data_IF_814112225215
#
_entry.id   IF_814112225215
#
_cell.length_a   1.000
_cell.length_b   1.000
_cell.length_c   1.000
_cell.angle_alpha   90.00
_cell.angle_beta   90.00
_cell.angle_gamma   90.00
#
_symmetry.space_group_name_H-M   'P 1'
#
loop_
_entity.id
_entity.type
_entity.pdbx_description
1 polymer ?
#
# COMPACT_ATOMS: atom_id res chain seq x y z
N UNK A 1 -0.51 -14.31 16.12
CA UNK A 1 -2.16 -14.37 15.72
C UNK A 1 -1.81 -13.54 13.87
N UNK A 2 -2.37 -14.14 12.94
CA UNK A 2 -2.31 -13.77 11.84
C UNK A 2 -3.39 -12.53 11.60
N UNK A 3 -3.47 -11.01 11.43
CA UNK A 3 -4.01 -10.08 11.18
C UNK A 3 -4.27 -10.24 9.59
N UNK A 4 -4.94 -10.82 8.42
CA UNK A 4 -4.97 -10.82 7.50
C UNK A 4 -5.98 -9.57 7.18
N UNK A 5 -5.48 -8.63 5.71
CA UNK A 5 -6.40 -7.91 5.49
C UNK A 5 -6.34 -8.12 3.92
N UNK A 6 -7.53 -8.44 3.60
CA UNK A 6 -7.82 -8.38 1.78
C UNK A 6 -8.38 -7.40 1.18
N UNK A 7 -7.80 -6.76 0.07
CA UNK A 7 -8.38 -5.42 -0.45
C UNK A 7 -7.60 -5.30 -1.89
N UNK A 8 -7.94 -3.98 -2.52
CA UNK A 8 -6.98 -3.76 -3.55
C UNK A 8 -6.39 -2.28 -3.99
N UNK A 9 -5.69 -2.12 -5.07
CA UNK A 9 -5.19 -0.74 -5.17
C UNK A 9 -6.73 0.01 -6.14
N UNK A 10 -6.45 1.43 -5.83
CA UNK A 10 -7.66 1.59 -6.76
C UNK A 10 -7.39 3.23 -7.30
N UNK A 11 -7.32 3.26 -8.35
CA UNK A 11 -7.39 4.44 -9.03
C UNK A 11 -5.32 5.17 -9.36
N UNK A 12 -4.94 4.31 -9.31
CA UNK A 12 -3.67 5.27 -8.71
C UNK A 12 -2.14 4.38 -8.35
N UNK A 13 -1.49 2.84 -9.32
CA UNK A 13 -0.79 2.27 -8.99
C UNK A 13 0.10 2.51 -10.17
N UNK A 14 1.32 2.46 -9.40
CA UNK A 14 2.33 3.32 -10.23
C UNK A 14 3.78 2.47 -10.11
N UNK A 15 4.80 1.82 -10.99
CA UNK A 15 5.98 1.53 -11.30
C UNK A 15 6.83 2.89 -10.75
N UNK A 16 7.52 2.27 -9.77
CA UNK A 16 8.74 3.20 -9.39
C UNK A 16 10.48 2.29 -9.53
N UNK A 17 11.25 2.99 -10.76
CA UNK A 17 12.34 2.37 -11.03
C UNK A 17 13.53 3.22 -10.84
N UNK A 18 14.28 3.12 -10.23
CA UNK A 18 15.49 3.88 -10.01
C UNK A 18 15.46 5.26 -9.43
N UNK A 19 14.20 5.16 -8.15
CA UNK A 19 13.59 6.05 -7.57
C UNK A 19 13.07 7.27 -8.21
N UNK A 20 12.74 6.87 -9.45
CA UNK A 20 11.45 7.56 -10.33
C UNK A 20 10.51 6.42 -10.54
N UNK A 21 9.14 7.34 -10.66
CA UNK A 21 7.82 6.80 -11.18
C UNK A 21 7.84 6.60 -12.95
N UNK A 22 7.89 5.30 -13.47
CA UNK A 22 8.04 5.26 -14.49
C UNK A 22 7.15 4.95 -15.84
N UNK A 23 5.61 4.05 -14.87
CA UNK A 23 4.65 4.08 -15.97
C UNK A 23 3.39 3.53 -14.62
N UNK A 24 2.16 3.99 -15.32
CA UNK A 24 0.78 3.49 -14.28
C UNK A 24 0.82 1.62 -14.49
N UNK A 25 0.61 0.70 -13.26
CA UNK A 25 -0.03 -0.74 -13.83
C UNK A 25 -1.42 -0.70 -13.72
N UNK A 26 -1.60 -1.90 -14.01
CA UNK A 26 -3.04 -2.28 -13.61
C UNK A 26 -3.02 -2.71 -12.25
N UNK A 27 -4.57 -2.11 -11.25
CA UNK A 27 -4.41 -2.29 -10.40
C UNK A 27 -4.52 -3.91 -10.07
N UNK A 28 -4.25 -3.87 -8.41
CA UNK A 28 -3.97 -5.38 -7.64
C UNK A 28 -4.45 -5.60 -6.83
N UNK A 29 -4.70 -6.60 -6.51
CA UNK A 29 -4.99 -7.57 -5.15
C UNK A 29 -4.10 -7.79 -4.45
N UNK A 30 -4.53 -7.75 -3.27
CA UNK A 30 -3.49 -8.20 -1.93
C UNK A 30 -4.23 -9.61 -0.85
N UNK A 31 -3.74 -10.38 -0.16
CA UNK A 31 -4.28 -10.75 0.81
C UNK A 31 -2.86 -10.98 1.77
N UNK A 32 -2.54 -10.00 2.16
CA UNK A 32 -1.78 -9.49 3.57
C UNK A 32 -1.63 -9.34 4.61
N UNK A 33 -1.25 -10.11 5.73
CA UNK A 33 -1.02 -9.87 6.99
C UNK A 33 -0.53 -8.42 7.47
N UNK A 34 -1.17 -7.49 8.13
CA UNK A 34 -1.13 -6.36 8.14
C UNK A 34 -0.24 -6.38 9.34
N UNK A 35 0.31 -7.24 10.37
CA UNK A 35 1.43 -7.30 11.28
C UNK A 35 2.31 -7.87 10.71
N UNK A 36 2.76 -8.00 9.55
CA UNK A 36 3.62 -8.49 8.55
C UNK A 36 4.27 -7.43 7.68
N UNK A 37 3.20 -6.86 7.53
CA UNK A 37 3.44 -4.87 6.13
C UNK A 37 3.88 -4.26 7.47
N UNK A 38 3.21 -4.17 8.67
CA UNK A 38 3.82 -3.55 9.62
C UNK A 38 5.54 -3.43 10.09
N UNK A 39 5.13 -4.70 9.97
CA UNK A 39 7.32 -5.05 11.04
C UNK A 39 8.12 -4.98 9.86
N UNK A 40 7.44 -4.96 8.28
CA UNK A 40 8.13 -4.87 7.28
C UNK A 40 8.31 -2.65 6.37
N UNK A 41 7.84 -2.60 7.44
CA UNK A 41 7.96 -0.60 7.61
C UNK A 41 9.21 -0.38 7.38
N UNK A 42 9.95 0.04 6.22
CA UNK A 42 11.48 0.76 6.66
C UNK A 42 11.26 2.08 6.65
N UNK A 43 10.52 2.92 6.17
CA UNK A 43 10.19 4.68 6.16
C UNK A 43 9.02 5.28 6.18
N UNK A 44 8.51 5.75 6.48
CA UNK A 44 7.81 6.77 6.94
C UNK A 44 7.98 8.01 6.59
N UNK A 45 7.12 9.04 5.46
CA UNK A 45 7.26 10.23 4.94
C UNK A 45 7.51 11.40 6.37
N UNK A 46 7.53 12.68 6.31
CA UNK A 46 7.44 13.84 7.06
C UNK A 46 5.98 14.32 6.91
N UNK A 47 5.58 14.01 5.32
CA UNK A 47 4.56 14.88 5.21
C UNK A 47 3.33 13.51 5.69
N UNK A 48 2.16 14.45 6.17
CA UNK A 48 1.25 13.22 6.74
C UNK A 48 -0.32 13.46 5.80
N UNK A 49 -1.58 12.95 5.58
CA UNK A 49 -2.64 13.25 4.87
C UNK A 49 -3.83 12.71 6.11
N UNK A 50 -4.60 13.55 6.39
CA UNK A 50 -6.07 13.21 6.88
C UNK A 50 -6.46 13.03 5.96
N UNK A 51 -6.88 11.06 6.41
CA UNK A 51 -7.96 10.63 5.82
C UNK A 51 -9.18 10.51 6.68
N UNK A 52 -10.27 10.43 5.71
CA UNK A 52 -11.90 10.29 6.01
C UNK A 52 -12.28 9.10 6.12
N UNK A 53 -12.55 8.32 7.26
CA UNK A 53 -13.70 7.22 6.65
C UNK A 53 -14.44 7.41 8.21
N UNK A 54 -14.41 6.44 8.69
CA UNK A 54 -15.61 6.43 10.37
C UNK A 54 -15.37 7.69 11.13
N UNK A 55 -14.10 8.07 11.17
CA UNK A 55 -13.07 9.13 11.76
C UNK A 55 -12.06 10.18 11.14
N UNK A 56 -11.58 11.33 11.59
CA UNK A 56 -10.14 11.39 11.13
C UNK A 56 -9.50 11.38 11.44
N UNK A 57 -8.42 10.60 10.68
CA UNK A 57 -7.37 9.75 10.92
C UNK A 57 -6.17 10.49 10.38
N UNK A 58 -5.08 10.85 10.80
CA UNK A 58 -4.28 11.45 10.54
C UNK A 58 -2.83 10.48 10.04
N UNK A 59 -2.37 10.01 9.01
CA UNK A 59 -1.29 8.60 8.16
C UNK A 59 -0.19 9.64 7.56
N UNK A 60 0.85 9.13 7.68
CA UNK A 60 1.96 9.55 6.44
C UNK A 60 1.70 8.57 5.76
N UNK A 61 2.68 8.68 4.94
CA UNK A 61 3.60 7.71 3.40
C UNK A 61 4.52 7.07 4.55
N UNK A 62 3.54 5.52 3.70
CA UNK A 62 4.31 4.10 4.07
C UNK A 62 5.49 3.32 3.39
N UNK A 63 6.59 3.39 3.49
CA UNK A 63 7.71 2.47 2.46
C UNK A 63 7.88 1.14 3.08
N UNK A 64 6.93 -0.35 2.15
CA UNK A 64 7.01 -1.81 3.12
C UNK A 64 7.42 -2.18 1.85
N UNK A 65 8.82 -3.08 2.44
CA UNK A 65 9.10 -4.08 1.74
C UNK A 65 8.08 -5.72 1.99
N UNK A 66 8.56 -6.08 1.00
CA UNK A 66 8.53 -7.68 0.85
C UNK A 66 6.53 -7.54 0.74
N UNK A 67 5.96 -6.55 0.41
CA UNK A 67 4.53 -6.27 0.26
C UNK A 67 3.98 -6.95 -1.09
N UNK A 68 3.34 -8.82 -0.75
CA UNK A 68 2.92 -9.43 -1.88
C UNK A 68 1.22 -8.88 -2.34
N UNK A 69 1.30 -8.66 -3.71
CA UNK A 69 0.03 -8.97 -4.51
C UNK A 69 -0.06 -10.10 -5.15
N UNK A 70 -1.04 -10.50 -5.01
CA UNK A 70 -1.80 -12.07 -5.00
C UNK A 70 -2.86 -12.14 -6.63
N UNK A 71 -2.88 -11.02 -7.10
CA UNK A 71 -3.87 -10.99 -8.23
C UNK A 71 -3.79 -10.00 -9.16
N UNK A 72 -3.71 -9.31 -10.62
CA UNK A 72 -3.91 -8.42 -11.20
C UNK A 72 -5.78 -8.13 -11.38
N UNK A 73 -5.97 -7.48 -11.56
CA UNK A 73 -7.73 -6.68 -11.56
C UNK A 73 -7.65 -6.62 -13.69
N UNK A 74 -8.79 -7.74 -13.72
CA UNK A 74 -9.00 -7.74 -14.65
C UNK A 74 -9.70 -6.65 -15.74
N UNK A 75 -10.23 -6.04 -14.69
CA UNK A 75 -11.05 -4.65 -15.17
C UNK A 75 -9.76 -3.09 -14.88
#
# INVERSE_FOLDING_TARGET
>A
RRAVIIGMTRDSLFLVENGKITKPVKNMRFTESIITALNNCIELSKEKRVMYDSSSITVPYVRIKDFTFTSITEF
#
